data_IF_956156304699
#
_entry.id   IF_956156304699
#
_cell.length_a   1.000
_cell.length_b   1.000
_cell.length_c   1.000
_cell.angle_alpha   90.00
_cell.angle_beta   90.00
_cell.angle_gamma   90.00
#
_symmetry.space_group_name_H-M   'P 1'
#
loop_
_entity.id
_entity.type
_entity.pdbx_description
1 polymer ?
#
# COMPACT_ATOMS: atom_id res chain seq x y z
N UNK A 1 11.86 -6.34 -24.34
CA UNK A 1 12.43 -7.52 -25.00
C UNK A 1 13.87 -8.20 -23.81
N UNK A 2 14.10 -6.83 -22.85
CA UNK A 2 14.69 -7.33 -21.77
C UNK A 2 14.40 -7.66 -20.68
N UNK A 3 12.38 -7.89 -20.38
CA UNK A 3 12.63 -8.91 -19.27
C UNK A 3 12.49 -10.44 -19.63
N UNK A 4 12.94 -11.19 -20.81
CA UNK A 4 13.57 -12.04 -20.91
C UNK A 4 14.69 -12.48 -20.37
N UNK A 5 15.56 -11.48 -20.68
CA UNK A 5 16.96 -11.39 -20.69
C UNK A 5 17.63 -11.44 -19.02
N UNK A 6 16.75 -11.30 -18.13
CA UNK A 6 17.33 -11.12 -16.61
C UNK A 6 17.08 -12.23 -15.80
N UNK A 7 15.92 -12.96 -16.08
CA UNK A 7 15.46 -14.53 -15.93
C UNK A 7 16.25 -14.83 -16.87
N UNK A 8 17.24 -14.88 -17.87
CA UNK A 8 17.99 -16.05 -18.59
C UNK A 8 19.06 -15.64 -18.18
N UNK A 9 19.91 -14.37 -17.73
CA UNK A 9 21.02 -14.18 -16.96
C UNK A 9 21.19 -14.73 -15.85
N UNK A 10 19.91 -15.10 -14.85
CA UNK A 10 19.93 -15.68 -13.92
C UNK A 10 20.27 -16.97 -13.73
N UNK A 11 19.08 -17.35 -14.84
CA UNK A 11 18.83 -18.74 -15.25
C UNK A 11 20.47 -19.19 -15.42
N UNK A 12 21.59 -18.58 -16.64
CA UNK A 12 22.40 -18.78 -16.72
C UNK A 12 23.47 -19.01 -16.11
N UNK A 13 23.84 -17.97 -15.14
CA UNK A 13 24.34 -18.05 -13.89
C UNK A 13 24.32 -19.96 -12.85
N UNK A 14 23.06 -20.31 -12.88
CA UNK A 14 23.07 -21.20 -11.92
C UNK A 14 23.02 -23.04 -13.23
N UNK A 15 23.81 -22.60 -13.63
CA UNK A 15 23.80 -23.97 -14.84
C UNK A 15 25.09 -24.26 -14.68
N UNK A 16 26.05 -23.44 -14.28
CA UNK A 16 27.27 -23.91 -13.25
C UNK A 16 27.36 -24.80 -12.35
N UNK A 17 27.64 -26.46 -12.46
CA UNK A 17 27.44 -27.11 -11.14
C UNK A 17 26.09 -27.84 -11.12
N UNK A 18 25.19 -27.70 -11.93
CA UNK A 18 24.01 -28.43 -11.54
C UNK A 18 24.02 -29.91 -12.27
N UNK A 19 24.19 -31.21 -11.20
CA UNK A 19 23.59 -32.24 -11.52
C UNK A 19 22.58 -32.57 -12.77
N UNK A 20 22.68 -34.11 -12.72
CA UNK A 20 21.65 -34.15 -14.40
C UNK A 20 20.42 -34.37 -13.66
N UNK A 21 20.25 -34.99 -12.26
CA UNK A 21 18.88 -34.63 -11.69
C UNK A 21 18.40 -33.09 -11.41
N UNK A 22 19.41 -32.20 -11.51
CA UNK A 22 19.00 -31.11 -11.30
C UNK A 22 18.17 -30.61 -13.19
N UNK A 23 18.71 -30.88 -13.89
CA UNK A 23 18.22 -31.00 -15.37
C UNK A 23 16.96 -31.44 -15.18
N UNK A 24 16.83 -32.47 -14.86
CA UNK A 24 15.76 -33.24 -14.89
C UNK A 24 14.08 -32.72 -14.10
N UNK A 25 14.87 -32.06 -12.93
CA UNK A 25 14.25 -31.27 -12.15
C UNK A 25 13.48 -29.88 -13.50
N UNK A 26 14.41 -29.29 -14.05
CA UNK A 26 14.70 -27.83 -13.88
C UNK A 26 13.13 -28.41 -15.24
N UNK A 27 13.47 -29.49 -16.19
CA UNK A 27 12.88 -29.64 -17.31
C UNK A 27 11.58 -30.65 -16.76
N UNK A 28 11.10 -30.59 -15.34
CA UNK A 28 9.80 -31.53 -14.78
C UNK A 28 9.41 -32.83 -15.02
N UNK A 29 10.78 -33.46 -15.50
CA UNK A 29 11.17 -35.06 -15.94
C UNK A 29 10.51 -36.17 -14.84
N UNK A 30 9.65 -36.31 -14.09
CA UNK A 30 9.27 -36.71 -13.22
C UNK A 30 9.74 -38.69 -13.81
N UNK A 31 9.60 -39.05 -14.54
CA UNK A 31 9.90 -40.72 -14.73
C UNK A 31 11.46 -40.48 -15.38
N UNK A 32 11.68 -39.49 -15.66
CA UNK A 32 13.30 -39.47 -15.44
C UNK A 32 14.28 -39.32 -14.08
N UNK A 33 13.54 -38.74 -13.46
CA UNK A 33 13.89 -38.67 -11.96
C UNK A 33 13.42 -39.85 -11.20
N UNK A 34 12.45 -40.90 -11.22
CA UNK A 34 12.65 -42.06 -10.93
C UNK A 34 13.45 -43.19 -11.54
N UNK A 35 13.28 -43.14 -12.60
CA UNK A 35 14.65 -43.86 -13.31
C UNK A 35 16.04 -43.64 -12.93
N UNK A 36 16.46 -42.48 -12.77
CA UNK A 36 17.92 -41.92 -11.89
C UNK A 36 17.67 -42.56 -10.68
N UNK A 37 16.86 -42.13 -9.84
CA UNK A 37 16.70 -42.80 -8.27
C UNK A 37 17.11 -44.27 -8.13
N UNK A 38 16.03 -45.16 -9.17
CA UNK A 38 16.60 -46.44 -9.30
C UNK A 38 18.24 -46.84 -9.66
N UNK A 39 18.64 -45.90 -10.50
CA UNK A 39 19.85 -46.23 -10.93
C UNK A 39 21.26 -46.17 -9.79
N UNK A 40 20.92 -43.93 -9.47
CA UNK A 40 22.14 -43.61 -9.07
C UNK A 40 21.69 -43.04 -7.93
N UNK A 41 21.19 -43.45 -6.61
CA UNK A 41 20.40 -42.68 -5.74
C UNK A 41 21.32 -41.09 -5.15
N UNK A 42 22.85 -41.55 -5.29
CA UNK A 42 23.94 -40.76 -4.75
C UNK A 42 23.82 -39.18 -5.64
N UNK A 43 23.45 -38.87 -6.75
CA UNK A 43 23.20 -38.28 -7.46
C UNK A 43 22.37 -36.84 -6.74
N UNK A 44 21.19 -37.31 -6.07
CA UNK A 44 20.29 -36.58 -5.43
C UNK A 44 20.68 -35.81 -4.13
N UNK A 45 21.77 -35.75 -3.71
CA UNK A 45 21.96 -35.58 -2.69
C UNK A 45 23.67 -34.26 -3.29
N UNK A 46 23.98 -34.09 -4.46
CA UNK A 46 24.41 -33.30 -5.19
C UNK A 46 23.54 -31.93 -5.16
N UNK A 47 24.46 -30.45 -4.78
CA UNK A 47 24.29 -29.34 -4.95
C UNK A 47 24.90 -28.56 -6.01
N UNK A 48 23.85 -27.86 -6.73
CA UNK A 48 24.12 -26.64 -7.57
C UNK A 48 25.16 -25.50 -7.14
N UNK A 49 25.61 -24.86 -8.16
CA UNK A 49 26.12 -23.51 -7.37
C UNK A 49 25.86 -22.76 -6.67
N UNK A 50 24.53 -22.48 -6.72
CA UNK A 50 24.34 -21.81 -5.23
C UNK A 50 24.01 -22.65 -4.21
N UNK A 51 24.66 -23.69 -3.96
CA UNK A 51 24.44 -25.37 -2.75
C UNK A 51 23.09 -25.71 -2.51
N UNK A 52 21.91 -25.41 -3.48
CA UNK A 52 20.65 -25.93 -3.53
C UNK A 52 20.70 -27.15 -3.92
N UNK A 53 20.13 -28.12 -3.62
CA UNK A 53 19.43 -29.46 -3.97
C UNK A 53 18.68 -29.41 -4.97
N UNK A 54 18.54 -30.54 -5.60
CA UNK A 54 17.66 -30.56 -6.55
C UNK A 54 15.86 -30.10 -5.75
N UNK A 55 15.83 -30.59 -4.48
CA UNK A 55 14.57 -29.90 -4.10
C UNK A 55 14.72 -28.80 -3.47
N UNK A 56 15.95 -27.74 -3.38
CA UNK A 56 15.55 -26.59 -3.49
C UNK A 56 14.87 -25.99 -5.20
N UNK A 57 15.72 -26.62 -6.27
CA UNK A 57 15.06 -26.21 -7.37
C UNK A 57 13.31 -26.56 -7.82
N UNK A 58 13.73 -27.43 -7.01
CA UNK A 58 11.82 -28.06 -7.43
C UNK A 58 11.30 -27.23 -6.85
N UNK A 59 11.08 -26.89 -5.36
CA UNK A 59 10.55 -25.68 -4.90
C UNK A 59 10.76 -24.06 -5.49
N UNK A 60 11.92 -24.13 -6.11
CA UNK A 60 11.99 -23.07 -6.41
C UNK A 60 10.99 -22.61 -8.13
N UNK A 61 10.96 -23.60 -8.74
CA UNK A 61 10.04 -23.75 -9.75
C UNK A 61 8.64 -24.54 -10.26
N UNK A 62 8.35 -24.31 -8.43
CA UNK A 62 7.08 -24.77 -8.40
C UNK A 62 6.90 -26.24 -9.03
N UNK A 63 7.47 -27.23 -9.00
CA UNK A 63 7.26 -28.73 -9.30
C UNK A 63 6.90 -29.73 -8.50
N UNK A 64 5.76 -29.33 -8.16
CA UNK A 64 5.16 -30.04 -6.85
C UNK A 64 4.99 -31.49 -7.38
N UNK A 65 4.56 -32.20 -7.92
CA UNK A 65 5.08 -33.50 -8.26
C UNK A 65 6.44 -34.24 -7.96
N UNK A 66 7.79 -33.32 -8.27
CA UNK A 66 9.30 -33.57 -8.49
C UNK A 66 9.38 -33.18 -6.76
N UNK A 67 8.39 -32.44 -6.00
CA UNK A 67 8.90 -32.26 -4.67
C UNK A 67 7.97 -33.10 -4.00
N UNK A 68 6.52 -33.87 -4.30
CA UNK A 68 6.47 -34.70 -3.75
C UNK A 68 7.45 -36.09 -3.42
N UNK A 69 7.72 -36.37 -5.07
CA UNK A 69 8.74 -37.49 -5.27
C UNK A 69 10.04 -37.35 -4.36
N UNK A 70 10.49 -36.19 -4.51
CA UNK A 70 12.29 -35.86 -3.71
C UNK A 70 11.96 -35.88 -2.05
N UNK A 71 10.88 -35.79 -1.60
CA UNK A 71 10.68 -35.64 0.03
C UNK A 71 10.25 -37.08 0.48
N UNK A 72 9.83 -37.97 -0.10
CA UNK A 72 9.40 -39.49 -0.02
C UNK A 72 10.26 -40.53 -0.11
N UNK A 73 11.57 -39.87 -1.64
CA UNK A 73 12.51 -40.65 -1.65
C UNK A 73 13.77 -40.28 -0.95
N UNK A 74 14.39 -38.88 -0.84
CA UNK A 74 14.69 -38.10 -0.02
C UNK A 74 14.71 -37.38 1.15
N UNK A 75 14.11 -37.75 1.90
CA UNK A 75 13.29 -37.15 2.91
C UNK A 75 15.09 -36.05 3.78
N UNK A 76 16.11 -35.99 3.64
CA UNK A 76 16.87 -35.67 4.00
C UNK A 76 17.42 -33.91 3.34
N UNK A 77 17.07 -34.71 2.38
CA UNK A 77 17.16 -32.67 1.39
C UNK A 77 16.17 -31.83 1.75
N UNK A 78 14.92 -31.91 2.65
CA UNK A 78 14.37 -31.01 2.85
C UNK A 78 15.08 -30.13 4.47
N UNK A 79 15.66 -30.62 5.01
CA UNK A 79 16.53 -30.05 6.31
C UNK A 79 17.69 -29.80 5.46
N UNK A 80 18.45 -29.50 4.38
CA UNK A 80 19.28 -29.01 4.00
C UNK A 80 19.46 -27.80 3.55
N UNK A 81 20.50 -26.85 3.74
CA UNK A 81 20.68 -25.46 3.71
C UNK A 81 21.16 -24.73 2.30
N UNK A 82 20.52 -24.01 1.37
CA UNK A 82 21.34 -23.53 0.20
C UNK A 82 22.52 -22.64 0.88
N UNK A 83 23.13 -21.47 0.18
CA UNK A 83 24.41 -20.82 0.14
C UNK A 83 23.47 -19.63 0.99
N UNK A 84 22.22 -19.63 0.93
CA UNK A 84 21.62 -18.12 1.02
C UNK A 84 21.28 -18.33 2.53
N UNK A 85 21.33 -20.03 2.93
CA UNK A 85 21.02 -20.56 4.42
C UNK A 85 19.39 -20.59 4.70
N UNK A 86 18.82 -20.64 3.40
CA UNK A 86 17.35 -21.08 2.75
C UNK A 86 17.11 -23.06 3.31
N UNK A 87 16.35 -23.53 3.47
CA UNK A 87 15.48 -24.56 3.36
C UNK A 87 14.67 -24.36 2.17
N UNK A 88 14.72 -25.91 1.29
CA UNK A 88 13.43 -25.83 0.15
C UNK A 88 12.09 -25.16 0.65
N UNK A 89 11.74 -25.51 1.16
CA UNK A 89 10.28 -24.87 2.35
C UNK A 89 10.31 -22.86 1.78
N UNK A 90 11.48 -22.98 2.48
CA UNK A 90 12.05 -21.00 2.57
C UNK A 90 12.17 -20.26 0.86
N UNK A 91 12.53 -21.13 0.57
CA UNK A 91 12.74 -20.80 -1.70
C UNK A 91 11.19 -21.08 -1.80
N UNK A 92 10.63 -21.61 -1.30
CA UNK A 92 9.48 -21.84 -2.06
C UNK A 92 8.29 -20.82 -1.71
N UNK A 93 8.24 -20.29 -0.11
CA UNK A 93 8.28 -19.00 0.48
C UNK A 93 8.46 -17.85 -0.35
N UNK A 94 9.32 -17.55 -0.42
CA UNK A 94 10.16 -16.62 -1.50
C UNK A 94 9.55 -16.59 -2.47
N UNK A 95 8.97 -17.71 -3.25
CA UNK A 95 8.67 -17.45 -4.37
C UNK A 95 7.35 -17.32 -4.93
N UNK A 96 6.27 -17.74 -3.46
CA UNK A 96 5.39 -17.64 -3.51
C UNK A 96 4.39 -18.40 -3.87
N UNK A 97 5.10 -20.09 -3.70
CA UNK A 97 4.56 -21.30 -4.42
C UNK A 97 3.86 -22.00 -3.77
N UNK A 98 2.84 -21.87 -2.87
CA UNK A 98 1.52 -22.14 -2.01
C UNK A 98 1.49 -23.47 -1.94
N UNK A 99 1.56 -24.51 -3.18
CA UNK A 99 0.85 -25.99 -3.29
C UNK A 99 2.56 -26.58 -3.18
N UNK A 100 3.62 -26.06 -3.63
CA UNK A 100 4.66 -26.82 -3.14
C UNK A 100 4.99 -26.36 -0.75
N UNK A 101 4.26 -25.49 -0.60
CA UNK A 101 4.37 -25.27 1.15
C UNK A 101 3.52 -26.55 1.64
N UNK A 102 2.66 -26.38 1.07
CA UNK A 102 1.34 -27.69 1.59
C UNK A 102 1.93 -29.03 1.47
N UNK A 103 2.20 -28.84 0.23
CA UNK A 103 3.20 -30.51 0.18
C UNK A 103 3.95 -30.52 1.27
N UNK A 104 5.46 -29.53 1.03
CA UNK A 104 6.51 -29.86 2.28
C UNK A 104 5.96 -30.11 3.21
N UNK A 105 4.81 -29.50 3.54
CA UNK A 105 4.29 -29.12 5.28
C UNK A 105 3.09 -30.74 5.57
N UNK A 106 3.13 -31.39 4.57
CA UNK A 106 2.32 -32.86 4.72
C UNK A 106 3.74 -34.00 5.45
N UNK A 107 4.80 -33.78 5.18
CA UNK A 107 5.68 -34.30 5.53
C UNK A 107 6.83 -33.77 6.64
N UNK A 108 6.64 -33.00 7.17
CA UNK A 108 6.98 -31.96 8.25
C UNK A 108 5.80 -31.93 9.39
N UNK A 109 5.77 -31.86 10.26
CA UNK A 109 4.71 -32.10 11.45
C UNK A 109 4.84 -31.28 12.33
N UNK A 110 6.47 -30.40 13.04
CA UNK A 110 6.65 -29.42 13.01
C UNK A 110 7.14 -27.97 12.33
N UNK A 111 6.77 -27.27 11.78
CA UNK A 111 7.31 -25.96 10.89
C UNK A 111 7.95 -24.58 11.49
N UNK A 112 7.48 -24.90 13.53
CA UNK A 112 8.64 -24.15 13.63
C UNK A 112 10.30 -24.00 14.03
N UNK A 113 10.37 -25.65 13.80
CA UNK A 113 12.09 -25.85 14.26
C UNK A 113 12.68 -25.71 12.32
N UNK A 114 11.37 -25.28 11.78
CA UNK A 114 11.95 -24.90 10.01
C UNK A 114 12.39 -23.69 10.09
N UNK A 115 13.37 -22.96 10.77
CA UNK A 115 14.11 -22.00 10.68
C UNK A 115 15.23 -21.38 9.58
N UNK A 116 15.37 -20.59 8.85
CA UNK A 116 16.43 -19.82 8.04
C UNK A 116 17.64 -20.01 8.82
N UNK A 117 18.86 -20.15 8.15
CA UNK A 117 20.15 -20.17 8.81
C UNK A 117 20.36 -19.00 9.49
N UNK A 118 19.95 -17.63 8.51
CA UNK A 118 20.63 -16.47 8.69
C UNK A 118 20.11 -15.80 9.64
N UNK A 119 18.87 -15.33 9.09
CA UNK A 119 18.15 -14.94 10.24
C UNK A 119 17.21 -15.74 11.67
N UNK A 120 17.11 -16.86 11.22
CA UNK A 120 16.34 -17.87 11.71
C UNK A 120 14.61 -17.15 12.12
N UNK A 121 14.62 -17.03 10.76
CA UNK A 121 13.03 -17.01 9.90
C UNK A 121 12.29 -17.92 9.80
N UNK A 122 11.07 -17.93 9.55
CA UNK A 122 10.30 -19.19 9.13
C UNK A 122 9.78 -18.93 7.93
N UNK A 123 8.62 -19.90 7.72
CA UNK A 123 7.93 -19.65 6.43
C UNK A 123 7.56 -17.94 6.16
N UNK A 124 6.47 -17.77 7.31
CA UNK A 124 5.58 -15.93 7.29
C UNK A 124 6.36 -15.34 7.01
N UNK A 125 7.86 -14.73 8.01
CA UNK A 125 8.41 -14.35 7.61
C UNK A 125 9.26 -14.06 6.52
N UNK A 126 9.52 -15.29 5.80
CA UNK A 126 9.75 -15.28 4.32
C UNK A 126 8.66 -14.89 3.71
N UNK A 127 7.98 -14.92 3.88
CA UNK A 127 6.27 -14.83 2.69
C UNK A 127 6.33 -12.99 2.98
N UNK A 128 6.25 -12.77 4.62
CA UNK A 128 6.30 -11.45 4.95
C UNK A 128 6.78 -10.48 4.21
N UNK A 129 8.87 -10.64 3.91
CA UNK A 129 9.51 -10.30 3.02
C UNK A 129 9.38 -9.80 1.89
N UNK A 130 8.82 -10.78 1.15
CA UNK A 130 8.75 -10.70 -0.53
C UNK A 130 7.45 -10.56 -0.62
N UNK A 131 6.61 -9.92 0.20
CA UNK A 131 4.91 -10.13 -0.06
C UNK A 131 4.05 -10.64 -0.53
N UNK A 132 4.34 -11.55 -0.15
CA UNK A 132 3.74 -13.47 -0.65
C UNK A 132 1.85 -13.37 0.18
N UNK A 133 1.47 -12.37 -0.23
CA UNK A 133 -0.28 -12.63 0.48
C UNK A 133 -0.71 -13.97 0.42
N UNK A 134 -0.95 -14.76 -0.74
CA UNK A 134 -1.11 -16.17 -0.43
C UNK A 134 -0.95 -16.69 0.42
N UNK A 135 0.53 -17.21 1.19
CA UNK A 135 1.48 -17.91 1.74
C UNK A 135 0.47 -17.07 3.28
N UNK A 136 0.40 -16.15 3.36
CA UNK A 136 -0.01 -15.28 4.61
C UNK A 136 -1.24 -15.78 4.50
N UNK A 137 -2.56 -15.23 3.65
CA UNK A 137 -3.66 -16.01 4.17
C UNK A 137 -3.92 -17.43 4.69
N UNK A 138 -3.21 -18.36 3.73
CA UNK A 138 -2.88 -20.01 4.19
C UNK A 138 -2.97 -19.97 5.48
N UNK A 139 -1.72 -19.42 5.41
CA UNK A 139 -0.96 -19.55 7.31
C UNK A 139 -2.13 -18.48 8.09
N UNK A 140 -2.59 -17.68 8.15
CA UNK A 140 -3.69 -16.71 8.82
C UNK A 140 -5.28 -17.97 8.77
N UNK A 141 -5.72 -18.90 7.68
CA UNK A 141 -6.74 -19.30 7.68
C UNK A 141 -6.24 -20.98 8.30
N UNK A 142 -5.39 -21.33 8.84
CA UNK A 142 -4.99 -23.08 9.67
C UNK A 142 -4.51 -22.55 11.15
N UNK A 143 -5.29 -23.57 11.61
CA UNK A 143 -4.78 -23.26 13.10
C UNK A 143 -3.40 -23.92 13.39
N UNK A 144 -3.17 -24.76 12.70
CA UNK A 144 -2.32 -25.61 13.10
C UNK A 144 -0.95 -24.86 12.75
N UNK A 145 -0.63 -23.65 11.85
CA UNK A 145 0.26 -22.48 11.55
C UNK A 145 -0.01 -21.67 12.49
N UNK A 146 -0.88 -21.53 13.82
CA UNK A 146 -0.89 -20.10 14.42
C UNK A 146 0.23 -19.84 15.05
N UNK A 147 0.82 -20.70 15.85
CA UNK A 147 2.18 -20.16 16.28
C UNK A 147 3.32 -19.61 15.64
N UNK A 148 3.14 -19.48 14.30
CA UNK A 148 4.31 -19.14 13.21
C UNK A 148 3.79 -17.44 12.87
N UNK A 149 2.47 -17.05 13.39
CA UNK A 149 1.93 -15.70 13.44
C UNK A 149 3.06 -14.34 14.27
N UNK A 150 3.45 -15.00 15.45
CA UNK A 150 4.07 -14.33 16.59
C UNK A 150 5.49 -14.49 16.52
N UNK A 151 6.05 -15.63 16.00
CA UNK A 151 7.10 -16.51 16.35
C UNK A 151 7.95 -15.09 15.98
N UNK A 152 9.74 -14.94 16.71
CA UNK A 152 10.20 -14.03 16.86
C UNK A 152 11.56 -14.67 15.89
N UNK A 153 11.94 -13.86 15.34
CA UNK A 153 13.18 -13.99 14.59
C UNK A 153 14.22 -13.75 15.31
N UNK A 154 16.22 -13.92 15.05
CA UNK A 154 16.79 -13.41 15.94
C UNK A 154 16.81 -12.45 15.72
N UNK A 155 16.50 -11.44 15.62
CA UNK A 155 16.46 -9.63 15.69
C UNK A 155 15.50 -9.45 16.55
N UNK A 156 14.21 -10.39 17.00
CA UNK A 156 13.77 -10.18 17.79
C UNK A 156 11.62 -9.95 17.00
N UNK A 157 12.34 -10.03 15.46
CA UNK A 157 11.25 -9.30 14.46
C UNK A 157 10.34 -10.36 14.43
N UNK A 158 8.86 -10.24 14.68
CA UNK A 158 8.10 -11.29 14.30
C UNK A 158 7.64 -10.57 12.19
N UNK A 159 7.10 -11.57 11.84
CA UNK A 159 6.02 -11.51 10.77
C UNK A 159 6.03 -10.33 10.17
N UNK A 160 4.75 -9.30 11.14
CA UNK A 160 4.34 -8.36 11.23
C UNK A 160 5.86 -7.18 11.26
N UNK A 161 6.72 -7.50 12.12
CA UNK A 161 7.93 -6.07 11.88
C UNK A 161 8.35 -6.44 10.06
N UNK A 162 8.85 -7.66 9.88
CA UNK A 162 9.20 -8.13 8.26
C UNK A 162 8.78 -7.49 7.15
N UNK A 163 7.21 -7.53 7.30
CA UNK A 163 6.49 -6.65 6.37
C UNK A 163 6.00 -5.45 6.29
N UNK A 164 6.76 -4.57 7.78
CA UNK A 164 6.84 -3.14 7.49
C UNK A 164 8.30 -2.65 7.68
N UNK A 165 8.98 -3.90 8.00
CA UNK A 165 10.82 -2.77 7.37
C UNK A 165 10.28 -3.37 5.27
N UNK A 166 10.07 -4.21 4.93
CA UNK A 166 9.76 -4.47 3.62
C UNK A 166 8.99 -3.87 3.06
N UNK A 167 8.09 -3.22 3.89
CA UNK A 167 6.63 -1.98 2.90
C UNK A 167 5.59 -2.37 2.54
N UNK A 168 5.40 -3.74 2.99
CA UNK A 168 4.55 -4.83 2.57
C UNK A 168 3.19 -4.80 2.33
N UNK A 169 2.10 -3.55 2.00
CA UNK A 169 0.92 -2.85 2.73
C UNK A 169 -0.04 -4.27 2.47
N UNK A 170 0.02 -5.47 1.32
CA UNK A 170 -0.92 -6.24 0.94
C UNK A 170 -1.19 -7.39 2.49
N UNK A 171 0.40 -7.76 3.03
CA UNK A 171 0.57 -8.46 3.92
C UNK A 171 0.30 -7.88 5.03
N UNK A 172 0.58 -7.06 5.47
CA UNK A 172 -0.16 -5.77 6.61
C UNK A 172 -1.32 -5.82 6.85
N UNK A 173 -1.94 -5.62 5.69
CA UNK A 173 -3.44 -5.91 5.98
C UNK A 173 -4.41 -6.76 6.48
N UNK A 174 -3.03 -7.56 5.75
CA UNK A 174 -3.72 -9.09 6.08
C UNK A 174 -3.86 -9.59 7.48
N UNK A 175 -2.48 -9.16 8.22
CA UNK A 175 -2.24 -9.77 9.13
C UNK A 175 -2.56 -9.13 10.52
N UNK A 176 -2.40 -7.65 10.24
CA UNK A 176 -3.56 -6.51 10.97
C UNK A 176 -4.77 -6.65 11.51
N UNK A 177 -5.80 -7.22 10.44
CA UNK A 177 -6.77 -7.58 10.70
C UNK A 177 -7.09 -8.87 11.42
N UNK A 178 -6.11 -9.96 11.55
CA UNK A 178 -6.65 -11.19 12.18
C UNK A 178 -5.87 -10.79 13.58
N UNK A 179 -7.27 -11.29 13.66
CA UNK A 179 -7.21 -11.51 16.19
C UNK A 179 -6.22 -12.24 16.67
N UNK A 180 -5.33 -13.10 16.11
CA UNK A 180 -4.87 -13.84 16.57
C UNK A 180 -3.31 -12.84 16.61
N UNK A 181 -2.51 -12.05 15.51
CA UNK A 181 -1.22 -11.59 15.34
C UNK A 181 -1.58 -10.62 16.66
N UNK A 182 -0.67 -10.56 17.14
CA UNK A 182 -0.21 -9.78 18.41
C UNK A 182 0.63 -8.27 17.80
N UNK A 183 -0.21 -7.38 18.13
CA UNK A 183 0.16 -5.96 17.49
C UNK A 183 0.82 -5.45 18.53
N UNK A 184 1.16 -5.74 19.64
CA UNK A 184 1.95 -5.19 21.01
C UNK A 184 3.12 -5.28 21.23
N UNK A 185 3.91 -6.59 20.75
CA UNK A 185 5.15 -7.41 20.80
C UNK A 185 6.12 -6.14 19.84
N UNK A 186 7.63 -6.18 20.72
CA UNK A 186 8.38 -5.95 20.48
C UNK A 186 9.85 -6.78 19.90
N UNK A 187 10.53 -6.00 19.10
CA UNK A 187 11.86 -6.60 18.56
C UNK A 187 12.54 -6.20 19.81
N UNK A 188 13.92 -6.73 18.98
CA UNK A 188 15.24 -6.90 20.03
C UNK A 188 15.54 -5.17 20.42
N UNK A 189 14.96 -4.42 19.72
CA UNK A 189 15.11 -2.85 20.04
C UNK A 189 14.12 -2.30 20.87
N UNK A 190 13.31 -2.93 21.07
CA UNK A 190 12.15 -2.24 21.89
C UNK A 190 10.84 -1.77 20.94
N UNK A 191 11.18 -1.90 19.62
CA UNK A 191 10.31 -1.01 18.79
C UNK A 191 9.16 -2.12 18.16
N UNK A 192 7.69 -1.81 18.55
CA UNK A 192 6.73 -2.11 18.02
C UNK A 192 6.51 -1.90 16.29
N UNK A 193 6.10 -2.41 15.76
CA UNK A 193 5.79 -2.11 14.35
C UNK A 193 5.52 -1.04 14.00
N UNK A 194 4.98 -0.50 14.31
CA UNK A 194 4.40 0.88 14.04
C UNK A 194 5.60 1.99 14.49
N UNK A 195 6.50 1.48 15.63
CA UNK A 195 7.47 2.62 15.87
C UNK A 195 8.52 2.66 14.66
N UNK A 196 8.46 1.28 14.15
CA UNK A 196 9.46 1.36 13.12
C UNK A 196 9.19 1.96 11.82
N UNK A 197 8.21 1.79 11.56
CA UNK A 197 7.39 3.64 10.65
C UNK A 197 7.46 4.62 10.88
N UNK A 198 7.63 5.47 12.10
CA UNK A 198 7.48 6.25 12.34
C UNK A 198 9.08 6.88 12.44
N UNK A 199 10.14 5.51 12.39
CA UNK A 199 11.40 6.03 12.57
C UNK A 199 12.39 5.90 11.74
N UNK A 200 11.30 5.08 10.41
CA UNK A 200 11.75 5.41 8.99
C UNK A 200 11.16 6.33 8.05
N UNK A 201 10.10 6.59 8.51
CA UNK A 201 9.61 7.90 7.63
C UNK A 201 9.54 9.12 8.32
N UNK A 202 10.76 9.66 9.13
CA UNK A 202 10.95 11.15 9.15
C UNK A 202 11.30 11.80 8.01
N UNK A 203 11.67 11.40 6.61
CA UNK A 203 11.35 12.14 5.44
C UNK A 203 9.63 12.29 5.25
N UNK A 204 9.35 13.36 4.68
CA UNK A 204 7.87 14.12 4.33
C UNK A 204 7.45 13.46 3.06
N UNK A 205 8.27 13.21 2.57
CA UNK A 205 8.12 12.48 0.72
C UNK A 205 8.15 10.88 1.05
N UNK A 206 7.74 10.36 1.91
CA UNK A 206 7.23 9.01 1.58
C UNK A 206 6.82 8.22 0.80
N UNK A 207 7.21 6.95 -0.60
CA UNK A 207 6.01 6.79 -1.13
C UNK A 207 4.75 6.29 -1.15
N UNK A 208 3.83 6.37 -2.00
CA UNK A 208 2.54 5.62 -1.15
C UNK A 208 2.35 4.73 -0.41
N UNK A 209 3.19 3.53 -0.83
CA UNK A 209 3.57 2.27 -0.20
C UNK A 209 3.58 2.42 1.29
N UNK A 210 4.87 3.69 1.58
CA UNK A 210 5.20 3.26 2.92
C UNK A 210 4.31 3.99 3.60
N UNK A 211 3.27 5.43 3.57
CA UNK A 211 2.47 5.99 3.52
C UNK A 211 1.23 4.77 3.72
N UNK A 212 1.10 4.26 3.06
CA UNK A 212 -0.41 2.98 3.13
C UNK A 212 0.28 2.16 4.25
N UNK A 213 1.52 1.84 4.73
CA UNK A 213 1.99 0.80 5.34
C UNK A 213 1.81 1.58 6.95
N UNK A 214 2.00 2.55 6.93
CA UNK A 214 2.19 3.45 8.25
C UNK A 214 -0.25 3.80 8.18
N UNK A 215 -0.30 4.20 7.41
CA UNK A 215 -2.34 4.10 7.40
C UNK A 215 -2.84 2.57 8.14
N UNK A 216 -2.21 1.45 7.55
CA UNK A 216 -2.85 -0.24 7.71
C UNK A 216 -2.31 -0.24 9.19
N UNK A 217 -0.76 0.22 9.67
CA UNK A 217 -1.14 -0.36 11.22
C UNK A 217 -1.47 1.58 12.34
N UNK A 218 -1.81 2.64 11.60
CA UNK A 218 -2.54 3.25 12.68
C UNK A 218 -4.38 2.67 12.97
N UNK A 219 -4.52 2.40 11.73
CA UNK A 219 -5.97 1.80 11.17
C UNK A 219 -6.37 0.25 12.13
N UNK A 220 -5.28 -0.24 12.17
CA UNK A 220 -5.16 -1.54 13.18
C UNK A 220 -5.18 -1.06 14.35
N UNK A 221 -4.44 0.11 14.81
CA UNK A 221 -4.17 0.85 15.72
C UNK A 221 -3.20 -0.21 16.88
N UNK A 222 -2.22 -0.95 15.71
CA UNK A 222 -1.13 -1.41 16.26
C UNK A 222 -0.43 0.05 17.65
N UNK A 223 0.17 -0.53 18.54
CA UNK A 223 0.20 0.42 19.88
C UNK A 223 1.65 0.87 19.26
N UNK A 224 1.91 2.15 20.51
CA UNK A 224 3.19 2.49 20.10
C UNK A 224 4.35 2.15 21.44
N UNK A 225 4.98 1.71 21.45
CA UNK A 225 6.22 1.15 22.50
C UNK A 225 6.07 2.32 23.52
N UNK A 226 6.09 1.57 25.03
CA UNK A 226 5.86 2.39 26.31
C UNK A 226 7.34 3.46 26.01
N UNK A 227 8.24 2.60 26.06
CA UNK A 227 9.69 4.03 26.00
C UNK A 227 9.28 4.99 24.86
N UNK A 228 8.81 5.40 23.75
CA UNK A 228 8.25 6.07 22.98
C UNK A 228 7.31 6.96 23.51
N UNK A 229 6.12 5.93 24.09
CA UNK A 229 4.64 6.91 24.44
C UNK A 229 5.06 7.58 25.79
N UNK A 230 6.29 7.42 26.49
CA UNK A 230 6.87 8.14 27.67
C UNK A 230 7.70 9.61 26.72
N UNK A 231 8.73 9.00 25.94
CA UNK A 231 8.81 10.56 25.50
C UNK A 231 8.40 11.15 24.42
N UNK A 232 7.51 10.85 24.07
CA UNK A 232 5.76 12.00 23.31
C UNK A 232 4.88 11.93 24.34
N UNK A 233 4.98 13.21 24.85
CA UNK A 233 3.90 13.47 25.52
C UNK A 233 2.91 13.95 24.49
N UNK A 234 1.88 13.15 24.88
CA UNK A 234 0.18 13.59 24.06
C UNK A 234 0.39 15.00 23.20
N UNK A 235 1.00 14.77 22.26
CA UNK A 235 0.75 16.22 21.51
C UNK A 235 1.83 15.78 19.84
N UNK A 236 1.26 16.12 18.47
CA UNK A 236 1.92 15.89 17.52
C UNK A 236 3.09 17.10 17.56
N UNK A 237 4.25 16.96 18.25
CA UNK A 237 5.92 17.74 18.60
C UNK A 237 6.50 17.00 17.52
N UNK A 238 5.94 17.28 16.01
CA UNK A 238 6.53 17.38 14.65
C UNK A 238 8.09 18.61 15.42
N UNK A 239 8.91 18.38 15.88
CA UNK A 239 10.56 18.96 16.60
C UNK A 239 11.56 18.67 15.70
N UNK A 240 11.82 18.43 14.77
CA UNK A 240 13.33 17.94 13.78
C UNK A 240 13.47 19.18 12.70
N UNK A 241 14.16 19.69 12.88
CA UNK A 241 14.70 20.63 11.33
C UNK A 241 14.64 20.18 10.69
N UNK A 242 13.99 20.46 9.91
CA UNK A 242 13.79 20.40 8.36
C UNK A 242 15.16 20.43 7.16
N UNK A 243 15.25 19.66 6.91
CA UNK A 243 16.19 19.66 5.67
C UNK A 243 16.03 20.63 4.33
N UNK A 244 16.65 21.42 4.33
CA UNK A 244 17.00 22.57 3.13
C UNK A 244 15.85 21.78 2.16
N UNK A 245 16.09 20.65 1.67
CA UNK A 245 15.17 20.35 0.02
C UNK A 245 13.40 20.00 0.31
N UNK A 246 13.81 19.65 1.61
CA UNK A 246 12.29 19.40 2.21
C UNK A 246 11.24 20.39 2.63
N UNK A 247 11.83 21.93 2.46
CA UNK A 247 11.29 22.94 2.84
C UNK A 247 10.84 23.60 1.32
N UNK A 248 11.91 23.27 0.23
CA UNK A 248 11.46 24.08 -1.28
C UNK A 248 10.11 23.18 -1.83
N UNK A 249 9.93 22.04 -1.29
CA UNK A 249 8.87 20.82 -1.67
C UNK A 249 7.90 20.88 -1.06
N UNK A 250 7.67 21.20 0.09
CA UNK A 250 6.49 21.86 1.03
C UNK A 250 6.32 23.12 0.23
N UNK A 251 7.22 24.19 0.40
CA UNK A 251 6.73 25.32 -0.33
C UNK A 251 5.99 25.14 -1.98
N UNK A 252 6.20 23.84 -2.81
CA UNK A 252 5.60 23.48 -3.90
C UNK A 252 4.33 22.95 -3.59
N UNK A 253 4.04 22.47 -3.01
CA UNK A 253 2.81 21.75 -2.36
C UNK A 253 2.39 22.70 -1.50
N UNK A 254 2.40 23.68 -1.13
CA UNK A 254 1.52 24.99 -0.80
C UNK A 254 1.31 25.62 -1.87
N UNK A 255 1.87 26.25 -3.10
CA UNK A 255 2.12 26.79 -3.76
C UNK A 255 0.70 26.26 -5.19
N UNK A 256 0.83 24.90 -5.00
CA UNK A 256 -0.13 23.89 -6.09
C UNK A 256 -1.52 24.19 -5.64
N UNK A 257 -1.59 23.98 -3.93
CA UNK A 257 -2.99 24.24 -3.36
C UNK A 257 -3.36 25.12 -3.21
N UNK A 258 -2.38 26.34 -3.68
CA UNK A 258 -2.63 27.92 -3.80
C UNK A 258 -3.24 28.20 -4.89
N UNK A 259 -2.65 27.68 -6.01
CA UNK A 259 -3.57 27.98 -7.18
C UNK A 259 -4.61 27.12 -7.26
N UNK A 260 -4.54 25.93 -6.79
CA UNK A 260 -6.12 25.58 -7.09
C UNK A 260 -7.69 26.09 -6.45
N UNK A 261 -7.07 26.53 -4.69
CA UNK A 261 -8.06 27.60 -4.14
C UNK A 261 -7.93 28.67 -4.65
N UNK A 262 -7.01 29.20 -5.32
CA UNK A 262 -7.57 30.46 -6.42
C UNK A 262 -7.86 30.59 -7.40
N UNK A 263 -7.73 29.19 -8.14
CA UNK A 263 -8.86 29.03 -9.02
C UNK A 263 -10.24 28.76 -8.50
N UNK A 264 -10.58 28.30 -7.88
CA UNK A 264 -11.73 28.18 -7.39
C UNK A 264 -12.72 28.94 -6.78
N UNK A 265 -11.80 30.21 -6.29
CA UNK A 265 -12.42 31.38 -5.55
C UNK A 265 -12.83 32.40 -6.78
N UNK A 266 -12.28 32.48 -8.17
CA UNK A 266 -11.89 33.02 -9.29
C UNK A 266 -13.22 32.35 -9.87
N UNK A 267 -13.29 30.97 -10.22
CA UNK A 267 -14.48 30.70 -10.97
C UNK A 267 -15.84 30.95 -10.28
N UNK A 268 -15.76 30.55 -9.25
CA UNK A 268 -16.85 31.15 -8.29
C UNK A 268 -17.25 32.61 -7.67
N UNK A 269 -16.38 33.69 -7.78
CA UNK A 269 -16.73 34.75 -7.99
C UNK A 269 -17.57 35.13 -9.15
N UNK A 270 -16.40 34.38 -10.44
CA UNK A 270 -17.34 35.30 -11.98
C UNK A 270 -19.07 34.26 -11.83
N UNK A 271 -19.20 33.37 -11.23
CA UNK A 271 -20.19 32.36 -11.41
C UNK A 271 -21.52 33.30 -10.41
N UNK A 272 -21.08 34.19 -9.23
CA UNK A 272 -21.53 35.12 -8.45
C UNK A 272 -22.46 35.95 -9.39
N UNK A 273 -21.92 36.58 -10.47
CA UNK A 273 -22.41 37.38 -11.26
C UNK A 273 -22.82 37.32 -12.35
N UNK A 274 -22.34 36.03 -13.21
CA UNK A 274 -22.62 34.93 -14.62
C UNK A 274 -24.24 33.98 -13.91
N UNK A 275 -24.96 34.42 -13.64
CA UNK A 275 -26.49 33.86 -13.00
C UNK A 275 -26.84 33.09 -14.22
N UNK A 276 -27.39 31.48 -13.76
CA UNK A 276 -28.06 31.39 -14.43
C UNK A 276 -29.40 31.61 -15.06
N UNK A 277 -29.43 31.65 -16.43
CA UNK A 277 -30.59 32.61 -17.49
C UNK A 277 -30.64 34.04 -17.09
N UNK A 278 -29.90 34.88 -16.83
CA UNK A 278 -29.26 35.85 -16.55
C UNK A 278 -30.30 36.67 -16.15
N UNK A 279 -30.22 38.31 -16.24
CA UNK A 279 -31.29 38.99 -15.22
C UNK A 279 -32.35 39.17 -15.96
N UNK A 280 -33.40 39.87 -15.25
CA UNK A 280 -34.63 40.01 -15.42
C UNK A 280 -34.30 41.47 -15.94
N UNK A 281 -35.28 42.11 -17.32
CA UNK A 281 -35.11 43.51 -18.04
C UNK A 281 -36.16 44.46 -17.70
N UNK A 282 -36.76 43.87 -16.46
CA UNK A 282 -38.47 44.54 -16.62
C UNK A 282 -38.31 45.03 -15.74
N UNK A 283 -38.52 46.47 -15.39
CA UNK A 283 -39.05 46.93 -14.11
C UNK A 283 -40.50 46.28 -13.55
N UNK A 284 -40.79 46.07 -11.91
CA UNK A 284 -40.27 46.77 -10.65
C UNK A 284 -38.48 46.24 -10.75
N UNK A 285 -38.37 44.59 -11.22
CA UNK A 285 -37.52 43.76 -10.52
C UNK A 285 -36.26 43.73 -12.15
N UNK A 286 -36.04 44.74 -12.29
CA UNK A 286 -34.91 45.02 -13.66
C UNK A 286 -33.36 44.92 -12.59
N UNK A 287 -32.63 43.86 -13.18
CA UNK A 287 -31.24 43.33 -12.69
C UNK A 287 -31.55 42.25 -11.78
N UNK A 288 -32.50 41.86 -11.30
CA UNK A 288 -32.70 40.79 -10.52
C UNK A 288 -32.38 39.28 -11.35
N UNK A 289 -31.79 38.03 -10.79
CA UNK A 289 -31.89 36.87 -11.45
C UNK A 289 -33.27 36.39 -12.28
N UNK A 290 -33.26 35.94 -13.31
CA UNK A 290 -34.43 35.07 -13.52
C UNK A 290 -34.82 34.38 -13.15
N UNK A 291 -34.27 33.36 -12.43
CA UNK A 291 -34.45 31.92 -12.15
C UNK A 291 -34.65 32.41 -10.71
N UNK A 292 -34.72 33.38 -10.33
CA UNK A 292 -34.84 33.68 -8.52
C UNK A 292 -35.78 32.44 -8.04
N UNK A 293 -36.70 32.57 -8.55
CA UNK A 293 -37.59 31.95 -7.52
C UNK A 293 -37.72 29.90 -7.45
N UNK A 294 -37.12 29.47 -8.25
CA UNK A 294 -36.49 28.15 -8.00
C UNK A 294 -35.51 27.94 -7.06
N UNK A 295 -35.89 26.31 -6.37
CA UNK A 295 -35.37 26.17 -5.30
C UNK A 295 -33.87 25.69 -5.62
N UNK A 296 -33.66 25.39 -6.96
CA UNK A 296 -31.93 24.71 -7.25
C UNK A 296 -31.86 26.33 -7.64
N UNK A 297 -31.63 27.42 -7.40
CA UNK A 297 -31.07 28.83 -7.81
C UNK A 297 -30.59 29.07 -6.41
N UNK A 298 -31.59 28.89 -5.51
CA UNK A 298 -31.26 29.24 -3.65
C UNK A 298 -30.24 28.43 -3.67
N UNK A 299 -29.78 26.76 -3.86
CA UNK A 299 -28.98 25.84 -3.99
C UNK A 299 -27.44 26.34 -4.54
N UNK A 300 -27.72 26.89 -5.46
CA UNK A 300 -26.70 27.42 -6.62
C UNK A 300 -25.75 28.49 -5.97
N UNK A 301 -26.59 29.52 -5.35
CA UNK A 301 -25.77 30.91 -4.82
C UNK A 301 -25.03 30.60 -3.50
N UNK A 302 -26.01 29.65 -2.75
CA UNK A 302 -25.26 29.31 -1.61
C UNK A 302 -23.97 28.46 -1.36
N UNK A 303 -24.03 27.71 -2.20
CA UNK A 303 -23.07 26.52 -2.58
C UNK A 303 -22.03 27.42 -3.03
N UNK A 304 -22.38 28.37 -3.84
CA UNK A 304 -21.25 29.16 -4.52
C UNK A 304 -20.52 29.88 -3.57
N UNK A 305 -21.37 30.68 -2.47
CA UNK A 305 -20.66 31.62 -1.53
C UNK A 305 -19.87 31.01 -0.78
N UNK A 306 -20.81 29.80 -0.52
CA UNK A 306 -19.71 28.60 0.49
C UNK A 306 -18.10 28.02 -0.02
N UNK A 307 -18.65 28.08 -1.46
CA UNK A 307 -17.45 27.43 -1.94
C UNK A 307 -16.52 28.59 -2.39
N UNK A 308 -16.77 29.87 -2.21
CA UNK A 308 -15.96 30.74 -2.40
C UNK A 308 -15.26 31.09 -1.33
N UNK A 309 -16.00 31.61 -0.29
CA UNK A 309 -15.30 31.57 1.43
C UNK A 309 -14.37 30.76 1.48
N UNK A 310 -14.78 29.42 1.92
CA UNK A 310 -13.93 28.57 1.24
C UNK A 310 -12.85 28.45 1.05
N UNK A 311 -12.80 28.56 -0.04
CA UNK A 311 -11.75 28.65 -1.09
C UNK A 311 -10.58 30.18 -0.18
N UNK A 312 -11.30 31.42 0.00
CA UNK A 312 -10.42 32.79 0.42
C UNK A 312 -9.74 32.01 1.73
N UNK A 313 -10.92 31.42 2.44
CA UNK A 313 -10.09 31.13 3.64
C UNK A 313 -8.75 29.79 3.99
N UNK A 314 -8.88 29.34 2.86
CA UNK A 314 -7.87 27.99 2.53
C UNK A 314 -6.54 29.03 1.84
N UNK A 315 -6.69 30.18 1.43
CA UNK A 315 -5.54 31.08 0.61
C UNK A 315 -5.13 31.51 2.12
N UNK A 316 -6.01 31.97 2.84
CA UNK A 316 -5.38 32.87 3.93
C UNK A 316 -4.34 32.34 4.64
N UNK A 317 -5.07 31.36 5.06
CA UNK A 317 -4.25 29.84 5.65
C UNK A 317 -2.58 29.71 4.83
N UNK A 318 -2.62 29.20 3.83
CA UNK A 318 -1.87 28.78 3.12
C UNK A 318 -0.96 30.40 2.90
N UNK A 319 -1.70 31.18 2.54
CA UNK A 319 -0.25 32.68 2.69
C UNK A 319 0.05 32.87 3.74
N UNK A 320 -0.29 32.82 5.22
CA UNK A 320 0.14 33.10 6.75
C UNK A 320 1.25 31.82 6.74
N UNK A 321 1.36 30.90 6.04
CA UNK A 321 2.42 30.14 5.65
C UNK A 321 3.36 30.58 5.08
N UNK A 322 3.43 31.39 4.80
CA UNK A 322 4.09 32.71 3.83
C UNK A 322 5.02 33.34 4.45
N UNK A 323 4.56 33.78 5.83
CA UNK A 323 4.81 35.08 6.50
C UNK A 323 5.46 34.77 7.90
N UNK A 324 5.70 33.45 7.93
CA UNK A 324 6.22 32.16 9.31
C UNK A 324 7.07 31.58 9.40
N UNK A 325 8.04 31.08 10.13
CA UNK A 325 8.91 30.06 10.64
C UNK A 325 8.87 28.84 10.25
N UNK A 326 9.73 28.22 9.78
CA UNK A 326 10.33 26.65 9.30
C UNK A 326 9.70 25.42 10.11
N UNK A 327 9.17 25.71 11.56
CA UNK A 327 8.00 24.87 12.13
C UNK A 327 6.90 25.08 12.00
N UNK A 328 6.22 25.42 11.64
CA UNK A 328 4.81 25.41 11.79
C UNK A 328 3.91 24.98 10.10
N UNK A 329 4.84 24.11 9.52
CA UNK A 329 4.94 24.36 7.78
C UNK A 329 3.44 22.81 7.97
N UNK A 330 3.33 21.79 8.08
CA UNK A 330 2.71 21.03 8.57
C UNK A 330 1.06 20.98 8.53
N UNK A 331 1.19 21.64 10.04
CA UNK A 331 0.37 21.64 10.68
C UNK A 331 -1.06 22.81 9.67
N UNK A 332 0.05 24.05 9.53
CA UNK A 332 -0.85 24.68 8.35
C UNK A 332 -1.06 24.05 7.00
N UNK A 333 -0.56 23.50 6.59
CA UNK A 333 -0.97 22.43 4.99
C UNK A 333 -2.00 21.71 5.76
N UNK A 334 -2.12 21.48 7.08
CA UNK A 334 -3.18 20.24 7.59
C UNK A 334 -4.36 21.18 8.00
N UNK A 335 -4.36 22.19 8.42
CA UNK A 335 -5.68 23.01 8.63
C UNK A 335 -6.49 23.99 7.07
N UNK A 336 -5.49 24.08 5.99
CA UNK A 336 -5.86 23.87 4.88
C UNK A 336 -6.34 23.14 4.07
N UNK A 337 -6.13 22.21 4.51
CA UNK A 337 -7.03 21.09 3.39
C UNK A 337 -8.94 21.04 3.65
N UNK A 338 -8.86 21.09 5.02
CA UNK A 338 -10.57 21.36 5.06
C UNK A 338 -11.30 22.49 4.36
N UNK A 339 -11.19 23.18 4.54
CA UNK A 339 -11.36 24.49 3.39
C UNK A 339 -11.55 24.27 2.28
N UNK A 340 -10.10 23.74 1.40
CA UNK A 340 -10.11 23.32 0.45
C UNK A 340 -11.19 22.37 0.00
N UNK A 341 -11.31 21.40 0.91
CA UNK A 341 -12.20 20.39 0.36
C UNK A 341 -13.94 20.84 0.34
N UNK A 342 -14.03 21.54 1.56
CA UNK A 342 -15.35 21.92 1.52
C UNK A 342 -15.56 22.87 0.42
N UNK A 343 -14.60 24.15 -0.42
CA UNK A 343 -14.90 25.00 -1.51
C UNK A 343 -15.19 23.78 -2.66
N UNK A 344 -14.22 22.63 -2.77
CA UNK A 344 -14.21 21.71 -3.91
C UNK A 344 -15.29 20.72 -4.03
N UNK A 345 -16.33 20.36 -2.48
CA UNK A 345 -17.56 19.70 -2.77
C UNK A 345 -18.53 20.58 -2.69
N UNK A 346 -18.58 21.98 -2.51
CA UNK A 346 -19.49 23.09 -2.77
C UNK A 346 -19.26 23.55 -3.90
N UNK A 347 -18.53 23.74 -4.30
CA UNK A 347 -18.53 24.10 -6.25
C UNK A 347 -19.17 23.33 -7.11
N UNK A 348 -18.79 21.81 -7.15
CA UNK A 348 -19.44 21.06 -7.50
C UNK A 348 -20.89 20.62 -7.75
N UNK A 349 -21.77 20.73 -6.68
CA UNK A 349 -22.97 20.95 -5.96
C UNK A 349 -23.71 22.29 -6.89
N UNK A 350 -22.80 23.26 -6.83
CA UNK A 350 -23.13 24.29 -7.42
C UNK A 350 -22.98 24.45 -9.00
N UNK A 351 -22.22 24.29 -9.80
CA UNK A 351 -22.50 23.33 -10.70
C UNK A 351 -23.33 22.41 -11.66
N UNK A 352 -23.65 21.76 -10.59
CA UNK A 352 -24.71 20.78 -10.34
C UNK A 352 -26.54 21.46 -10.78
N UNK A 353 -26.44 22.45 -9.46
CA UNK A 353 -27.40 23.34 -8.82
C UNK A 353 -27.52 24.22 -10.69
N UNK A 354 -26.51 24.77 -11.10
CA UNK A 354 -26.94 25.91 -12.06
C UNK A 354 -27.23 25.38 -13.31
N UNK A 355 -26.55 24.52 -13.33
CA UNK A 355 -27.16 23.33 -14.62
C UNK A 355 -28.14 22.37 -14.71
N UNK A 356 -28.73 22.02 -13.75
CA UNK A 356 -30.24 21.87 -13.64
C UNK A 356 -31.38 23.15 -13.45
N UNK A 357 -30.89 23.90 -13.10
CA UNK A 357 -32.33 25.11 -13.08
C UNK A 357 -31.89 25.87 -14.42
N UNK A 358 -30.74 25.74 -15.67
CA UNK A 358 -30.79 26.36 -17.00
C UNK A 358 -31.58 24.83 -17.93
N UNK A 359 -30.93 24.12 -17.22
CA UNK A 359 -31.67 22.60 -18.56
C UNK A 359 -33.16 22.13 -18.37
N UNK A 360 -33.62 22.80 -16.84
CA UNK A 360 -34.53 22.19 -16.38
C UNK A 360 -36.40 21.97 -17.36
N UNK A 361 -36.14 22.62 -18.48
CA UNK A 361 -37.19 22.41 -19.29
C UNK A 361 -37.03 21.11 -20.01
N UNK A 362 -35.45 20.47 -20.07
CA UNK A 362 -35.47 19.38 -20.90
C UNK A 362 -35.39 18.07 -19.89
N UNK A 363 -35.77 17.43 -19.30
CA UNK A 363 -36.12 16.95 -18.29
C UNK A 363 -34.63 15.73 -18.24
N UNK A 364 -35.21 15.20 -19.51
CA UNK A 364 -33.61 14.04 -19.59
C UNK A 364 -32.17 14.91 -19.44
N UNK A 365 -31.68 16.71 -20.12
CA UNK A 365 -30.82 16.56 -19.75
C UNK A 365 -30.00 17.41 -17.99
N UNK A 366 -31.42 17.27 -17.46
CA UNK A 366 -31.61 17.51 -16.08
C UNK A 366 -31.29 16.52 -15.36
N UNK A 367 -31.72 15.47 -15.60
CA UNK A 367 -31.32 14.51 -15.20
C UNK A 367 -29.92 13.62 -15.23
N UNK A 368 -29.75 13.96 -16.40
CA UNK A 368 -27.86 12.97 -16.80
C UNK A 368 -27.10 13.77 -16.01
N UNK A 369 -27.21 15.20 -15.93
CA UNK A 369 -26.54 16.20 -14.91
C UNK A 369 -26.25 15.66 -13.77
N UNK A 370 -27.49 15.47 -13.48
CA UNK A 370 -27.79 15.01 -11.92
C UNK A 370 -26.98 13.68 -11.85
N UNK A 371 -27.29 12.86 -12.06
CA UNK A 371 -26.03 11.57 -12.10
C UNK A 371 -24.90 11.69 -12.38
N UNK A 372 -24.47 12.38 -13.60
CA UNK A 372 -23.16 12.48 -13.59
C UNK A 372 -22.73 13.43 -12.23
N UNK A 373 -23.22 14.52 -11.82
CA UNK A 373 -23.01 15.76 -10.46
C UNK A 373 -22.62 14.66 -9.53
N UNK A 374 -23.78 14.05 -8.97
CA UNK A 374 -23.97 13.23 -7.75
C UNK A 374 -22.75 12.04 -8.03
N UNK A 375 -22.54 10.85 -9.16
CA UNK A 375 -21.48 9.86 -9.03
C UNK A 375 -20.05 11.16 -8.93
N UNK A 376 -19.60 12.06 -9.71
CA UNK A 376 -18.77 12.89 -9.67
C UNK A 376 -18.07 13.17 -8.11
N UNK A 377 -19.10 14.10 -7.74
CA UNK A 377 -19.03 14.22 -5.90
C UNK A 377 -18.77 12.93 -5.22
N UNK A 378 -19.32 11.99 -4.68
CA UNK A 378 -19.19 10.95 -4.18
C UNK A 378 -17.94 10.70 -4.70
N UNK A 379 -17.35 10.43 -5.82
CA UNK A 379 -15.48 10.33 -6.41
C UNK A 379 -14.96 11.10 -5.67
N UNK A 380 -15.26 12.53 -5.32
CA UNK A 380 -14.03 13.54 -4.98
C UNK A 380 -14.28 13.23 -3.49
N UNK A 381 -15.34 13.14 -2.95
CA UNK A 381 -15.47 12.46 -1.30
C UNK A 381 -14.71 11.35 -0.93
N UNK A 382 -15.35 10.66 -1.54
CA UNK A 382 -14.36 9.48 -1.57
C UNK A 382 -13.33 9.20 -1.60
N UNK A 383 -12.52 9.49 -2.65
CA UNK A 383 -10.86 10.16 -2.52
C UNK A 383 -10.49 10.71 -1.46
N UNK A 384 -11.15 12.02 -0.99
CA UNK A 384 -10.87 12.80 -0.38
C UNK A 384 -10.78 12.23 1.44
N UNK A 385 -11.87 11.43 1.64
CA UNK A 385 -11.83 10.87 2.73
C UNK A 385 -10.63 9.26 2.79
N UNK A 386 -10.20 8.55 1.78
CA UNK A 386 -9.07 7.85 1.36
C UNK A 386 -8.17 8.87 1.67
N UNK A 387 -7.85 9.95 1.48
CA UNK A 387 -5.97 10.73 1.73
C UNK A 387 -6.15 11.08 2.69
N UNK A 388 -7.09 11.73 3.29
CA UNK A 388 -7.28 12.50 4.79
C UNK A 388 -7.55 12.39 5.97
N UNK A 389 -8.85 11.67 6.20
CA UNK A 389 -9.33 10.93 6.88
C UNK A 389 -8.19 10.66 7.65
N UNK A 390 -7.79 10.71 8.48
CA UNK A 390 -6.77 9.25 9.98
C UNK A 390 -8.30 8.40 10.57
N UNK A 391 -7.85 7.37 9.81
CA UNK A 391 -8.63 6.28 9.87
C UNK A 391 -8.82 5.68 11.43
N UNK A 392 -9.78 6.32 12.70
CA UNK A 392 -9.33 6.14 13.85
C UNK A 392 -10.43 5.86 14.11
N UNK A 393 -10.26 4.94 15.51
CA UNK A 393 -10.90 3.99 16.67
C UNK A 393 -12.17 3.44 16.30
N UNK A 394 -12.64 1.94 16.39
CA UNK A 394 -13.63 1.66 16.72
C UNK A 394 -14.79 1.58 15.93
N UNK A 395 -15.04 2.01 15.00
CA UNK A 395 -16.23 1.98 13.93
C UNK A 395 -16.29 0.98 12.97
N UNK A 396 -16.84 -0.39 13.34
CA UNK A 396 -16.84 -1.37 12.32
C UNK A 396 -17.60 -0.80 11.11
N UNK A 397 -18.39 0.43 10.32
CA UNK A 397 -18.02 1.06 9.63
C UNK A 397 -16.91 1.93 8.79
N UNK A 398 -16.04 2.19 9.59
CA UNK A 398 -14.95 3.50 9.31
C UNK A 398 -13.90 2.48 8.94
N UNK A 399 -13.62 1.49 9.55
CA UNK A 399 -12.92 0.32 9.45
C UNK A 399 -12.96 -1.06 8.24
N UNK A 400 -14.53 -0.36 7.39
CA UNK A 400 -14.92 -1.48 6.47
C UNK A 400 -14.51 -0.61 4.94
N UNK A 401 -14.68 1.16 5.26
CA UNK A 401 -14.12 2.01 4.40
C UNK A 401 -12.49 2.47 4.47
N UNK A 402 -12.22 2.35 5.41
CA UNK A 402 -10.41 2.32 5.73
C UNK A 402 -9.99 1.12 4.66
N UNK A 403 -10.43 -0.09 4.95
CA UNK A 403 -10.25 -1.55 4.06
C UNK A 403 -10.01 -1.22 2.83
N UNK A 404 -11.60 -0.34 2.55
CA UNK A 404 -11.78 -0.44 0.95
C UNK A 404 -10.45 0.61 -0.06
N UNK A 405 -10.40 1.52 0.75
CA UNK A 405 -9.75 2.83 1.08
C UNK A 405 -8.05 2.09 0.67
N UNK A 406 -7.87 1.47 1.35
CA UNK A 406 -6.05 0.73 1.89
C UNK A 406 -5.88 -0.07 0.44
N UNK A 407 -7.06 -1.31 0.05
CA UNK A 407 -7.16 -1.51 -1.08
C UNK A 407 -7.28 -1.21 -2.46
N UNK A 408 -7.87 0.04 -2.82
CA UNK A 408 -7.84 0.32 -3.93
C UNK A 408 -6.43 1.42 -3.83
N UNK A 409 -6.05 1.78 -2.71
CA UNK A 409 -4.14 2.52 -3.19
C UNK A 409 -3.76 1.17 -2.87
N UNK A 410 -3.67 0.09 -2.55
CA UNK A 410 -2.49 -1.12 -2.79
C UNK A 410 -2.72 -1.64 -4.76
N UNK A 411 -3.99 -1.08 -4.96
CA UNK A 411 -3.70 -1.73 -6.45
C UNK A 411 -3.64 -0.65 -7.24
N UNK A 412 -3.46 0.99 -7.11
CA UNK A 412 -3.09 1.77 -7.49
C UNK A 412 -1.26 1.67 -7.34
N UNK A 413 -0.67 1.43 -6.47
CA UNK A 413 0.68 1.37 -6.14
C UNK A 413 1.31 0.45 -6.45
N UNK A 414 0.35 -0.80 -7.39
CA UNK A 414 0.83 -1.95 -7.80
C UNK A 414 1.03 -1.24 -9.29
N UNK A 415 -0.20 -1.15 -9.80
CA UNK A 415 0.19 -0.35 -11.25
C UNK A 415 1.03 0.33 -11.60
N UNK A 416 1.15 1.74 -10.68
CA UNK A 416 2.60 2.37 -10.58
C UNK A 416 3.73 1.53 -10.65
N UNK A 417 3.78 0.76 -10.00
CA UNK A 417 5.43 0.04 -9.87
C UNK A 417 5.68 -0.98 -11.01
N UNK A 418 4.34 -1.66 -11.32
CA UNK A 418 4.13 -2.13 -12.30
C UNK A 418 4.66 -1.66 -14.08
N UNK A 419 4.41 0.08 -13.88
CA UNK A 419 4.31 0.55 -14.64
C UNK A 419 5.52 1.15 -14.60
N UNK A 420 6.47 2.01 -13.56
CA UNK A 420 7.73 1.72 -13.54
C UNK A 420 8.78 1.44 -14.05
N UNK A 421 8.55 -0.16 -13.58
CA UNK A 421 9.43 -1.56 -13.91
C UNK A 421 9.38 -1.47 -15.52
N UNK A 422 8.09 -0.79 -16.39
CA UNK A 422 8.31 -1.00 -17.81
C UNK A 422 9.00 -0.07 -18.33
N UNK A 423 9.16 0.73 -17.61
CA UNK A 423 9.89 2.71 -18.13
C UNK A 423 11.11 2.55 -17.69
N UNK A 424 11.59 2.03 -16.90
CA UNK A 424 13.49 2.04 -16.66
C UNK A 424 13.91 0.48 -16.71
N UNK A 425 14.68 0.74 -17.04
CA UNK A 425 15.82 -0.52 -17.65
C UNK A 425 16.67 0.18 -16.81
N UNK A 426 17.42 -0.58 -15.78
CA UNK A 426 18.01 -0.02 -14.36
C UNK A 426 19.58 0.49 -15.32
N UNK A 427 19.55 2.23 -14.23
CA UNK A 427 20.66 2.91 -14.10
C UNK A 427 20.69 3.08 -12.66
N UNK A 428 20.97 2.08 -11.41
CA UNK A 428 21.84 2.40 -10.44
C UNK A 428 21.65 1.08 -9.55
N UNK A 429 22.95 0.27 -9.85
CA UNK A 429 23.15 -0.33 -8.53
C UNK A 429 24.49 -0.88 -8.82
N UNK A 430 25.34 0.88 -8.34
CA UNK A 430 26.97 0.44 -8.20
C UNK A 430 27.04 0.91 -7.16
N UNK A 431 27.88 0.85 -5.82
CA UNK A 431 28.57 0.86 -4.30
C UNK A 431 27.05 0.90 -3.70
N UNK A 432 27.13 0.15 -2.50
CA UNK A 432 28.43 0.06 -1.62
C UNK A 432 27.74 -1.86 -1.45
#
# INVERSE_FOLDING_TARGET
MEAVDRDDKFRWSRVEGMSPVHGAVMHQRLEMLKEMSKRKKELFHLSDAGGGTPLHLAAYINYVEGVKFLVEEFASSTVEYDKEGYLPIHVASKMGHLETIKELLLHWPDPEELLNFKEGQNILHVAAKYGRASIVKYTLGNPELEKLLNAKDKEGNTPLHVATLQWQPEVLLSLTRHNRVDLKLVNNSNLTALDIVDEQLRKIDAPLHQSLTRTILLSAGAPRSKDKAICQPKGLGLGKDLVPPDLDRLKDEANSRMVVATLIAAMTFAAGFSVPGGYNGSEPDAGMATMLNKPMYDVFVICNTVAMFSSIIAVVILLWRQINDSHAVLHTLGKARLPLLISLASMSVAFMAGVYVTASKRTWIAVVTLIIGITTLFVILSLYVAFFVPLGYNCRLVQLLADYIIRAGISISRSVTVERATWQPEYTLGML
#
